data_IF_111510319025
#
_entry.id   IF_111510319025
#
_cell.length_a   1.000
_cell.length_b   1.000
_cell.length_c   1.000
_cell.angle_alpha   90.00
_cell.angle_beta   90.00
_cell.angle_gamma   90.00
#
_symmetry.space_group_name_H-M   'P 1'
#
loop_
_entity.id
_entity.type
_entity.pdbx_description
1 polymer ?
#
# COMPACT_ATOMS: atom_id res chain seq x y z
N UNK A 1 23.27 -12.44 -64.99
CA UNK A 1 21.89 -13.44 -64.64
C UNK A 1 21.94 -14.87 -65.10
N UNK A 2 22.35 -16.14 -65.07
CA UNK A 2 21.77 -17.18 -65.08
C UNK A 2 20.15 -17.35 -64.99
N UNK A 3 19.80 -18.19 -66.34
CA UNK A 3 18.48 -18.37 -66.25
C UNK A 3 18.18 -20.14 -66.68
N UNK A 4 17.80 -20.90 -66.45
CA UNK A 4 17.96 -22.25 -66.80
C UNK A 4 16.74 -22.33 -67.47
N UNK A 5 16.84 -23.12 -68.59
CA UNK A 5 15.52 -23.21 -69.36
C UNK A 5 15.20 -24.54 -69.40
N UNK A 6 14.04 -25.23 -69.40
CA UNK A 6 13.44 -26.46 -69.64
C UNK A 6 13.28 -26.57 -71.29
N UNK A 7 14.23 -27.62 -71.56
CA UNK A 7 14.18 -27.88 -73.20
C UNK A 7 13.38 -28.33 -73.85
N UNK A 8 12.38 -28.95 -72.92
CA UNK A 8 11.31 -29.63 -72.81
C UNK A 8 9.69 -28.87 -73.38
N UNK A 9 10.42 -28.08 -72.73
CA UNK A 9 8.84 -26.78 -72.89
C UNK A 9 9.04 -25.57 -73.81
N UNK A 10 7.93 -25.10 -74.09
CA UNK A 10 7.72 -24.07 -75.20
C UNK A 10 8.62 -22.97 -74.22
N UNK A 11 8.87 -21.84 -75.44
CA UNK A 11 9.72 -20.34 -74.62
C UNK A 11 8.25 -19.92 -73.72
N UNK A 12 7.00 -19.43 -74.05
CA UNK A 12 6.01 -19.32 -73.36
C UNK A 12 5.74 -19.82 -71.93
N UNK A 13 5.68 -21.39 -71.83
CA UNK A 13 5.70 -22.00 -70.59
C UNK A 13 6.78 -22.03 -69.70
N UNK A 14 7.99 -21.59 -70.50
CA UNK A 14 9.38 -21.18 -69.56
C UNK A 14 9.22 -20.10 -68.83
N UNK A 15 8.23 -18.79 -69.69
CA UNK A 15 8.57 -17.55 -69.36
C UNK A 15 7.07 -17.33 -68.19
N UNK A 16 6.14 -18.23 -68.41
CA UNK A 16 4.98 -18.22 -67.43
C UNK A 16 5.68 -18.96 -66.03
N UNK A 17 6.52 -19.61 -65.77
CA UNK A 17 6.96 -20.09 -64.85
C UNK A 17 7.42 -19.36 -64.09
N UNK A 18 8.62 -18.67 -64.72
CA UNK A 18 9.26 -17.47 -64.11
C UNK A 18 8.39 -16.17 -63.81
N UNK A 19 7.70 -16.14 -64.70
CA UNK A 19 6.84 -14.97 -63.99
C UNK A 19 5.75 -15.24 -62.95
N UNK A 20 5.44 -16.05 -62.67
CA UNK A 20 4.64 -17.33 -61.15
C UNK A 20 5.48 -16.46 -60.09
N UNK A 21 6.88 -17.72 -60.48
CA UNK A 21 7.98 -17.57 -59.32
C UNK A 21 8.19 -16.36 -58.69
N UNK A 22 8.49 -15.40 -59.76
CA UNK A 22 8.58 -13.91 -59.44
C UNK A 22 7.53 -12.94 -58.76
N UNK A 23 6.21 -13.70 -59.48
CA UNK A 23 4.73 -13.61 -58.36
C UNK A 23 5.18 -13.39 -56.84
N UNK A 24 5.44 -14.52 -56.92
CA UNK A 24 5.18 -15.31 -55.34
C UNK A 24 6.47 -15.11 -54.40
N UNK A 25 7.63 -14.70 -55.06
CA UNK A 25 8.87 -14.11 -54.39
C UNK A 25 8.01 -12.56 -54.09
N UNK A 26 7.82 -11.87 -54.59
CA UNK A 26 7.60 -10.38 -54.46
C UNK A 26 6.23 -10.66 -53.21
N UNK A 27 5.63 -11.47 -52.94
CA UNK A 27 4.34 -11.68 -52.46
C UNK A 27 5.49 -12.12 -50.74
N UNK A 28 6.06 -13.41 -50.79
CA UNK A 28 7.20 -13.26 -49.87
C UNK A 28 7.71 -11.93 -49.33
N UNK A 29 8.70 -11.56 -50.27
CA UNK A 29 9.04 -10.09 -49.66
C UNK A 29 8.11 -9.32 -49.15
N UNK A 30 7.07 -9.01 -49.65
CA UNK A 30 6.21 -7.89 -48.53
C UNK A 30 5.29 -8.55 -47.68
N UNK A 31 5.22 -9.54 -47.38
CA UNK A 31 4.80 -10.42 -46.26
C UNK A 31 5.87 -10.33 -45.20
N UNK A 32 7.37 -10.15 -45.62
CA UNK A 32 8.44 -10.36 -44.29
C UNK A 32 8.49 -9.10 -44.50
N UNK A 33 8.70 -7.69 -45.19
CA UNK A 33 8.22 -6.35 -44.58
C UNK A 33 7.37 -5.84 -43.73
N UNK A 34 6.37 -6.42 -44.12
CA UNK A 34 5.12 -6.63 -42.82
C UNK A 34 5.18 -6.76 -42.05
N UNK A 35 6.02 -8.08 -41.62
CA UNK A 35 6.01 -8.57 -40.57
C UNK A 35 7.12 -7.63 -39.60
N UNK A 36 8.13 -7.90 -40.42
CA UNK A 36 9.28 -7.34 -39.66
C UNK A 36 8.79 -5.40 -38.99
N UNK A 37 7.74 -4.91 -39.80
CA UNK A 37 7.51 -3.72 -39.03
C UNK A 37 6.70 -3.80 -38.28
N UNK A 38 5.80 -4.79 -37.98
CA UNK A 38 5.35 -5.23 -36.95
C UNK A 38 6.06 -5.44 -35.50
N UNK A 39 7.03 -6.31 -36.19
CA UNK A 39 7.96 -6.45 -34.88
C UNK A 39 8.60 -5.55 -34.28
N UNK A 40 9.07 -4.57 -35.33
CA UNK A 40 9.94 -3.86 -34.71
C UNK A 40 8.80 -2.45 -33.85
N UNK A 41 7.51 -2.36 -34.46
CA UNK A 41 6.45 -1.30 -33.23
C UNK A 41 6.60 -1.93 -31.77
N UNK A 42 6.58 -3.83 -32.04
CA UNK A 42 6.28 -4.18 -31.16
C UNK A 42 7.26 -4.09 -29.70
N UNK A 43 9.14 -4.50 -30.45
CA UNK A 43 9.80 -4.01 -29.75
C UNK A 43 10.03 -2.41 -28.93
N UNK A 44 9.85 -1.55 -29.84
CA UNK A 44 9.73 0.17 -29.55
C UNK A 44 8.83 0.04 -28.13
N UNK A 45 7.55 -0.31 -28.39
CA UNK A 45 6.48 -0.70 -27.37
C UNK A 45 7.01 -1.29 -25.86
N UNK A 46 8.06 -2.15 -26.47
CA UNK A 46 8.35 -3.48 -25.06
C UNK A 46 9.46 -2.68 -23.98
N UNK A 47 10.36 -1.50 -25.07
CA UNK A 47 11.66 -0.75 -24.94
C UNK A 47 11.09 0.32 -23.86
N UNK A 48 10.02 1.12 -24.26
CA UNK A 48 9.43 2.06 -23.53
C UNK A 48 8.96 1.82 -22.06
N UNK A 49 7.87 0.69 -22.35
CA UNK A 49 7.55 -0.12 -20.75
C UNK A 49 8.55 -0.62 -19.81
N UNK A 50 9.68 -1.08 -20.42
CA UNK A 50 11.10 -1.34 -19.87
C UNK A 50 11.82 -0.33 -19.17
N UNK A 51 11.80 0.72 -19.86
CA UNK A 51 12.52 1.99 -19.43
C UNK A 51 11.48 2.39 -18.39
N UNK A 52 10.24 2.57 -18.46
CA UNK A 52 9.33 2.99 -17.79
C UNK A 52 9.46 2.01 -16.40
N UNK A 53 9.13 0.79 -16.14
CA UNK A 53 9.96 -0.04 -15.16
C UNK A 53 11.05 0.04 -14.63
N UNK A 54 11.89 0.13 -14.95
CA UNK A 54 13.31 0.57 -14.78
C UNK A 54 13.75 1.87 -13.77
N UNK A 55 12.84 3.25 -14.28
CA UNK A 55 13.16 4.57 -13.66
C UNK A 55 12.16 4.02 -12.10
N UNK A 56 11.11 3.41 -12.54
CA UNK A 56 9.89 3.00 -11.23
C UNK A 56 11.05 2.14 -10.17
N UNK A 57 11.64 0.97 -10.74
CA UNK A 57 12.68 0.75 -9.58
C UNK A 57 13.21 1.04 -9.17
N UNK A 58 14.28 2.10 -9.71
CA UNK A 58 15.13 3.10 -9.69
C UNK A 58 14.69 3.77 -8.31
N UNK A 59 13.47 4.52 -8.67
CA UNK A 59 12.81 5.25 -7.51
C UNK A 59 12.71 4.60 -6.22
N UNK A 60 12.40 3.21 -6.22
CA UNK A 60 12.04 2.42 -5.47
C UNK A 60 13.22 2.20 -4.63
N UNK A 61 14.38 1.86 -5.34
CA UNK A 61 16.00 1.82 -4.65
C UNK A 61 16.03 2.80 -3.56
N UNK A 62 15.57 3.96 -3.70
CA UNK A 62 16.30 5.51 -3.06
C UNK A 62 15.76 5.67 -1.70
N UNK A 63 14.69 4.80 -1.46
CA UNK A 63 14.10 4.86 0.13
C UNK A 63 14.60 3.65 1.11
N UNK A 64 15.03 3.42 2.16
CA UNK A 64 15.01 2.89 3.14
C UNK A 64 13.81 2.67 3.90
N UNK A 65 13.20 1.58 3.72
CA UNK A 65 11.59 1.86 4.81
C UNK A 65 12.14 1.56 5.76
N UNK A 66 11.95 2.25 7.22
CA UNK A 66 11.72 2.08 8.11
C UNK A 66 10.82 1.14 9.10
N UNK A 67 11.75 0.51 10.16
CA UNK A 67 11.37 -0.90 10.41
C UNK A 67 9.72 -0.72 11.04
N UNK A 68 9.09 0.31 11.32
CA UNK A 68 7.83 0.70 11.76
C UNK A 68 6.34 0.23 10.75
N UNK A 69 7.54 0.74 9.38
CA UNK A 69 6.38 0.95 8.44
C UNK A 69 5.59 -0.57 7.96
N UNK A 70 5.77 -1.40 8.39
CA UNK A 70 5.26 -2.71 7.99
C UNK A 70 3.82 -2.95 8.68
N UNK A 71 3.75 -2.19 10.11
CA UNK A 71 2.45 -1.92 10.94
C UNK A 71 1.72 -0.36 10.32
N UNK A 72 0.57 -0.36 10.98
CA UNK A 72 0.01 0.70 11.26
C UNK A 72 0.90 1.67 12.53
N UNK A 73 1.39 2.61 11.99
CA UNK A 73 2.38 3.89 12.42
C UNK A 73 2.20 5.13 12.20
N UNK A 74 2.30 6.09 13.36
CA UNK A 74 2.08 7.74 12.89
C UNK A 74 3.11 7.75 14.29
N UNK A 75 3.00 9.28 14.40
CA UNK A 75 3.38 10.14 15.55
C UNK A 75 2.53 10.67 16.31
N UNK A 76 2.47 10.90 17.51
CA UNK A 76 1.46 11.80 18.16
C UNK A 76 1.55 13.53 17.82
N UNK A 77 0.87 13.94 18.16
CA UNK A 77 1.06 15.27 18.33
C UNK A 77 2.16 15.86 19.44
N UNK A 78 2.87 15.02 19.79
CA UNK A 78 3.79 15.71 21.62
C UNK A 78 5.21 14.48 20.86
N UNK A 79 4.91 14.39 19.52
CA UNK A 79 6.33 13.14 19.43
C UNK A 79 6.62 11.59 19.51
N UNK A 80 5.39 11.21 19.98
CA UNK A 80 5.44 9.66 20.52
C UNK A 80 5.46 9.09 18.89
N UNK A 81 6.10 7.74 18.94
CA UNK A 81 5.39 7.21 17.91
C UNK A 81 5.19 5.91 18.51
N UNK A 82 3.43 5.84 17.52
CA UNK A 82 2.36 4.56 17.69
C UNK A 82 3.04 3.47 16.87
N UNK A 83 2.68 2.91 17.24
CA UNK A 83 2.94 1.59 16.18
C UNK A 83 1.20 0.14 16.58
N UNK A 84 0.77 -0.52 15.47
CA UNK A 84 0.25 -1.03 15.36
C UNK A 84 -0.25 -2.57 14.94
N UNK A 85 -0.75 -3.43 14.82
CA UNK A 85 -0.64 -4.54 14.25
C UNK A 85 -1.81 -4.55 12.96
N UNK A 86 -1.63 -4.81 11.41
CA UNK A 86 -2.30 -4.72 11.06
C UNK A 86 -3.31 -6.05 10.44
N UNK A 87 -2.91 -7.61 11.01
CA UNK A 87 -3.24 -8.39 11.23
C UNK A 87 -2.50 -9.47 12.66
N UNK A 88 -2.98 -10.69 12.44
CA UNK A 88 -2.83 -11.31 13.70
C UNK A 88 -1.38 -11.82 13.58
N UNK A 89 -0.34 -11.55 12.51
CA UNK A 89 0.93 -12.18 11.96
C UNK A 89 2.02 -10.63 12.91
N UNK A 90 0.71 -9.27 12.54
CA UNK A 90 2.05 -8.50 12.81
C UNK A 90 1.54 -8.08 14.23
N UNK A 91 0.49 -7.97 14.73
CA UNK A 91 0.00 -8.28 16.02
C UNK A 91 0.82 -8.91 17.32
N UNK A 92 1.00 -10.30 16.55
CA UNK A 92 2.06 -11.17 17.55
C UNK A 92 3.35 -10.73 17.40
N UNK A 93 3.73 -10.21 16.78
CA UNK A 93 5.26 -9.15 16.37
C UNK A 93 5.43 -8.26 17.05
N UNK A 94 4.68 -6.97 16.83
CA UNK A 94 4.22 -6.14 17.81
C UNK A 94 4.48 -6.04 19.22
N UNK A 95 3.47 -7.22 19.84
CA UNK A 95 3.59 -7.57 21.43
C UNK A 95 4.93 -8.01 21.63
N UNK A 96 5.27 -9.01 21.13
CA UNK A 96 5.97 -9.82 21.03
C UNK A 96 7.87 -9.40 20.96
N UNK A 97 8.01 -8.39 20.07
CA UNK A 97 9.49 -8.52 19.65
C UNK A 97 9.28 -6.73 19.39
N UNK A 98 8.49 -5.52 20.01
CA UNK A 98 8.47 -4.32 19.74
C UNK A 98 8.41 -3.38 21.35
N UNK A 99 7.05 -4.60 21.98
CA UNK A 99 6.62 -4.45 23.63
C UNK A 99 7.65 -3.59 24.33
N UNK A 100 8.17 -3.31 24.92
CA UNK A 100 8.86 -2.78 25.51
C UNK A 100 8.52 -2.55 27.35
N UNK A 101 9.01 -2.63 28.92
CA UNK A 101 8.26 -2.65 29.87
C UNK A 101 7.73 -1.65 30.29
N UNK A 102 8.33 -0.32 29.92
CA UNK A 102 7.78 1.39 29.72
C UNK A 102 6.72 1.81 28.69
N UNK A 103 6.54 0.59 28.43
CA UNK A 103 5.37 1.32 26.99
C UNK A 103 3.96 1.38 27.46
N UNK A 104 3.06 1.89 26.51
CA UNK A 104 1.29 1.98 27.05
C UNK A 104 0.97 1.18 25.36
N UNK A 105 0.06 -0.27 26.08
CA UNK A 105 -0.48 -1.19 25.01
C UNK A 105 -2.12 -0.61 25.32
N UNK A 106 -2.65 -0.28 23.67
CA UNK A 106 -4.12 -0.76 23.45
C UNK A 106 -4.60 -1.57 23.14
N UNK A 107 -5.71 -1.54 22.97
CA UNK A 107 -6.82 -2.80 22.35
C UNK A 107 -7.95 -2.25 22.40
N UNK A 108 -9.32 -2.96 21.90
CA UNK A 108 -10.75 -2.90 22.07
C UNK A 108 -11.22 -4.40 22.83
N UNK A 109 -12.57 -3.92 23.36
CA UNK A 109 -12.87 -4.98 24.14
C UNK A 109 -13.67 -6.12 23.04
N UNK A 110 -13.62 -5.59 21.81
CA UNK A 110 -14.15 -6.39 20.64
C UNK A 110 -13.15 -6.42 20.00
N UNK A 111 -13.18 -7.98 19.51
CA UNK A 111 -12.19 -8.73 18.77
C UNK A 111 -12.00 -8.54 17.37
N UNK A 112 -11.00 -8.58 17.05
CA UNK A 112 -10.22 -7.79 15.80
C UNK A 112 -10.44 -6.77 15.61
N UNK A 113 -9.40 -6.18 16.89
CA UNK A 113 -8.38 -4.87 17.13
C UNK A 113 -7.39 -4.97 16.51
N UNK A 114 -6.27 -3.66 15.89
CA UNK A 114 -4.76 -3.89 16.51
C UNK A 114 -4.44 -3.84 17.67
N UNK A 115 -3.19 -4.52 18.18
CA UNK A 115 -2.83 -4.32 19.28
C UNK A 115 -1.91 -3.27 18.96
N UNK A 116 -2.28 -1.83 19.66
CA UNK A 116 -1.23 -0.29 19.57
C UNK A 116 -0.80 -0.26 20.41
N UNK A 117 0.44 0.06 20.57
CA UNK A 117 1.93 0.29 21.54
C UNK A 117 2.30 1.91 21.13
N UNK A 118 2.46 2.61 22.22
CA UNK A 118 3.25 4.21 22.45
C UNK A 118 4.82 3.69 23.13
N UNK A 119 5.82 3.81 21.68
CA UNK A 119 6.65 3.56 22.71
C UNK A 119 7.49 4.95 23.45
N UNK A 120 7.37 4.40 24.60
CA UNK A 120 7.60 5.78 25.45
C UNK A 120 8.84 6.08 25.48
N UNK A 121 9.97 5.07 25.42
CA UNK A 121 11.57 5.37 25.48
C UNK A 121 11.54 5.94 27.26
N UNK A 122 11.00 5.40 28.23
CA UNK A 122 10.92 5.65 29.57
C UNK A 122 10.11 7.32 29.37
N UNK A 123 9.90 8.23 28.47
CA UNK A 123 9.32 9.36 28.97
C UNK A 123 7.42 9.29 29.43
N UNK A 124 7.35 10.35 30.58
CA UNK A 124 6.13 10.16 30.90
C UNK A 124 5.18 10.65 29.38
N UNK A 125 4.28 10.14 29.10
CA UNK A 125 3.24 10.01 28.14
C UNK A 125 1.64 10.77 28.38
N UNK A 126 1.89 11.81 27.26
CA UNK A 126 0.45 13.00 27.52
C UNK A 126 -0.87 12.31 27.53
N UNK A 127 -1.68 13.03 28.10
CA UNK A 127 -2.56 12.51 27.62
C UNK A 127 -3.49 12.90 26.55
N UNK A 128 -3.12 13.53 25.60
CA UNK A 128 -3.38 13.86 24.57
C UNK A 128 -2.79 12.87 23.60
N UNK A 129 -1.25 12.00 23.80
CA UNK A 129 -1.06 11.03 22.84
C UNK A 129 -1.75 9.92 23.45
N UNK A 130 -2.27 9.31 24.27
CA UNK A 130 -3.34 8.31 25.03
C UNK A 130 -4.54 8.66 23.71
N UNK A 131 -4.94 9.72 24.11
CA UNK A 131 -6.43 10.02 23.21
C UNK A 131 -6.42 9.42 21.74
N UNK A 132 -5.06 9.90 20.87
CA UNK A 132 -4.84 9.97 20.00
C UNK A 132 -4.83 8.75 19.57
N UNK A 133 -4.43 7.69 20.18
CA UNK A 133 -3.90 6.41 20.81
C UNK A 133 -4.46 5.84 20.55
N UNK A 134 -5.84 5.65 21.65
CA UNK A 134 -6.99 5.04 21.53
C UNK A 134 -8.09 5.30 19.87
N UNK A 135 -7.84 6.15 19.49
CA UNK A 135 -8.58 6.89 18.40
C UNK A 135 -8.16 6.39 17.30
N UNK A 136 -6.66 6.22 17.28
CA UNK A 136 -6.22 5.11 16.09
C UNK A 136 -6.82 3.37 15.75
N UNK A 137 -6.64 3.16 17.38
CA UNK A 137 -6.66 1.55 17.99
C UNK A 137 -8.30 1.46 17.24
N UNK A 138 -9.47 2.39 17.67
CA UNK A 138 -10.65 2.38 17.32
C UNK A 138 -10.90 2.21 15.90
N UNK A 139 -10.16 3.30 15.50
CA UNK A 139 -10.32 3.19 13.92
C UNK A 139 -10.20 2.26 12.83
N UNK A 140 -9.27 1.55 13.71
CA UNK A 140 -8.07 0.45 12.60
C UNK A 140 -8.73 -0.75 13.02
N UNK A 141 -9.57 -0.96 14.04
CA UNK A 141 -10.60 -2.34 14.35
C UNK A 141 -11.66 -2.51 13.50
N UNK A 142 -11.81 -3.38 13.64
CA UNK A 142 -13.21 -3.75 12.71
C UNK A 142 -14.63 -2.98 12.98
N UNK A 143 -14.35 -2.09 14.24
CA UNK A 143 -15.46 -1.18 14.15
C UNK A 143 -15.57 -0.12 12.99
N UNK A 144 -14.69 0.30 11.96
CA UNK A 144 -14.57 0.78 11.31
C UNK A 144 -15.00 -0.47 9.91
N UNK A 145 -15.28 -1.32 9.56
CA UNK A 145 -15.94 -1.81 8.76
C UNK A 145 -17.36 -2.01 9.07
N UNK A 146 -17.40 -1.95 10.47
CA UNK A 146 -18.51 -2.59 10.71
C UNK A 146 -19.56 -1.15 10.46
N UNK A 147 -19.17 0.38 10.41
CA UNK A 147 -19.77 1.32 10.38
C UNK A 147 -20.44 1.81 11.74
N UNK A 148 -19.50 1.33 13.08
CA UNK A 148 -19.82 1.93 14.19
C UNK A 148 -19.01 3.05 14.25
N UNK A 149 -19.69 4.18 14.94
CA UNK A 149 -18.97 5.46 15.14
C UNK A 149 -17.96 5.71 16.27
N UNK A 150 -18.23 4.77 17.61
CA UNK A 150 -17.32 5.02 18.50
C UNK A 150 -17.47 3.72 18.93
N UNK A 151 -16.33 3.22 19.87
CA UNK A 151 -16.05 1.85 20.56
C UNK A 151 -15.30 2.09 21.47
N UNK A 152 -15.09 1.03 22.46
CA UNK A 152 -14.70 1.37 23.74
C UNK A 152 -12.87 0.80 23.98
N UNK A 153 -11.79 1.52 23.67
CA UNK A 153 -10.80 0.90 23.67
C UNK A 153 -10.34 1.12 25.16
N UNK A 154 -9.34 -0.08 25.67
CA UNK A 154 -8.68 0.20 26.67
C UNK A 154 -7.15 0.48 26.46
N UNK A 155 -6.55 1.31 27.77
CA UNK A 155 -4.86 1.29 27.90
C UNK A 155 -4.49 0.09 29.17
N UNK A 156 -3.24 -0.40 28.76
CA UNK A 156 -2.95 -1.34 29.87
C UNK A 156 -1.14 -1.32 30.20
N UNK A 157 -1.10 -1.64 30.80
CA UNK A 157 0.91 -1.89 30.69
C UNK A 157 1.19 -3.10 30.18
N UNK A 158 2.30 -2.89 29.81
CA UNK A 158 3.01 -4.79 29.26
C UNK A 158 2.55 -5.74 30.25
N UNK A 159 2.96 -5.59 31.81
CA UNK A 159 3.52 -6.28 32.49
C UNK A 159 1.66 -7.11 32.57
N UNK A 160 0.65 -6.35 32.21
CA UNK A 160 -1.05 -7.00 32.25
C UNK A 160 -1.06 -7.97 30.54
N UNK A 161 -0.14 -8.18 29.43
CA UNK A 161 -0.36 -8.62 28.21
C UNK A 161 -0.07 -9.84 28.76
N UNK A 162 -0.53 -11.35 28.21
CA UNK A 162 0.20 -12.51 28.63
C UNK A 162 0.08 -13.35 27.30
N UNK A 163 1.30 -14.18 27.53
CA UNK A 163 0.96 -14.92 26.61
C UNK A 163 1.20 -16.38 26.95
N UNK A 164 -0.41 -16.84 26.50
CA UNK A 164 -0.77 -18.17 27.64
C UNK A 164 -0.77 -19.39 25.79
N UNK A 165 -0.31 -20.43 26.33
CA UNK A 165 -0.56 -21.60 25.49
C UNK A 165 -1.31 -22.30 24.52
N UNK A 166 -1.79 -22.23 23.75
CA UNK A 166 -3.11 -22.89 23.17
C UNK A 166 -3.89 -21.82 22.29
N UNK A 167 -3.51 -20.73 22.62
CA UNK A 167 -3.90 -19.07 22.17
C UNK A 167 -3.79 -19.20 20.73
N UNK A 168 -4.32 -18.88 19.95
CA UNK A 168 -4.58 -18.09 18.32
C UNK A 168 -3.39 -17.20 17.87
N UNK A 169 -2.64 -17.55 17.01
CA UNK A 169 -1.56 -16.20 16.90
C UNK A 169 -1.97 -15.02 16.83
N UNK A 170 -1.49 -14.48 17.46
CA UNK A 170 -1.44 -12.79 18.13
C UNK A 170 -2.87 -12.64 18.47
N UNK A 171 -3.06 -13.25 19.17
CA UNK A 171 -4.53 -13.25 20.46
C UNK A 171 -3.55 -13.38 22.21
N UNK A 172 -3.80 -12.42 22.73
CA UNK A 172 -2.95 -12.46 24.16
C UNK A 172 -3.91 -12.50 25.53
N UNK A 173 -3.89 -12.99 26.51
CA UNK A 173 -4.38 -12.57 27.91
C UNK A 173 -4.23 -11.53 28.77
N UNK A 174 -5.11 -10.54 28.72
CA UNK A 174 -5.03 -9.22 28.87
C UNK A 174 -5.61 -9.48 31.00
N UNK A 175 -4.92 -9.13 31.69
CA UNK A 175 -4.89 -9.55 33.41
C UNK A 175 -5.22 -7.82 33.88
N UNK A 176 -5.38 -7.78 34.90
CA UNK A 176 -5.47 -6.91 35.89
C UNK A 176 -6.59 -5.28 35.22
N UNK A 177 -6.48 -4.27 36.33
CA UNK A 177 -7.41 -3.04 35.50
C UNK A 177 -6.68 -2.64 34.42
N UNK A 178 -8.38 -2.55 33.53
CA UNK A 178 -8.16 -1.71 31.84
C UNK A 178 -8.49 -0.08 32.64
N UNK A 179 -7.84 0.71 31.32
CA UNK A 179 -8.42 2.21 31.76
C UNK A 179 -9.23 2.57 30.46
N UNK A 180 -10.77 2.90 29.79
CA UNK A 180 -11.05 2.73 29.34
C UNK A 180 -11.39 4.62 28.86
N UNK A 181 -11.64 4.12 27.20
CA UNK A 181 -11.45 5.21 26.37
C UNK A 181 -12.74 5.01 25.34
N UNK A 182 -13.44 5.78 25.26
CA UNK A 182 -14.58 5.43 24.05
C UNK A 182 -14.46 6.80 23.18
N UNK A 183 -13.25 6.37 22.13
CA UNK A 183 -12.40 7.78 20.93
C UNK A 183 -13.97 7.42 19.67
N UNK A 184 -14.42 8.67 18.83
CA UNK A 184 -14.82 8.60 18.10
C UNK A 184 -14.06 8.22 16.37
N UNK A 185 -14.18 7.38 16.09
CA UNK A 185 -13.82 6.71 15.06
C UNK A 185 -13.61 7.56 13.62
N UNK A 186 -12.26 8.59 13.82
CA UNK A 186 -12.29 9.78 12.59
C UNK A 186 -10.81 9.62 12.41
N UNK A 187 -9.85 9.21 10.92
CA UNK A 187 -8.94 9.85 10.83
C UNK A 187 -8.60 10.96 9.53
N UNK A 188 -7.22 11.18 9.53
CA UNK A 188 -6.79 12.14 8.08
C UNK A 188 -5.58 11.31 7.76
N UNK A 189 -5.12 11.87 6.71
CA UNK A 189 -3.99 11.23 6.17
C UNK A 189 -3.18 12.19 5.25
N UNK A 190 -1.94 12.36 5.38
CA UNK A 190 -1.40 13.62 4.88
C UNK A 190 0.31 12.52 4.49
N UNK A 191 1.50 13.09 4.01
CA UNK A 191 2.40 13.20 4.42
C UNK A 191 3.28 13.91 5.27
N UNK A 192 4.24 12.66 6.18
CA UNK A 192 5.25 12.77 6.47
C UNK A 192 6.74 12.74 6.22
N UNK A 193 7.94 13.95 6.40
CA UNK A 193 8.87 13.21 5.78
C UNK A 193 8.94 12.07 4.80
N UNK A 194 8.27 12.37 3.77
CA UNK A 194 7.96 11.76 2.32
C UNK A 194 7.17 10.53 2.56
N UNK A 195 6.31 10.21 3.28
CA UNK A 195 5.65 8.88 3.91
C UNK A 195 4.16 9.15 3.80
N UNK A 196 3.80 8.52 3.43
CA UNK A 196 1.99 8.34 3.61
C UNK A 196 1.93 8.32 5.23
N UNK A 197 1.40 8.85 5.73
CA UNK A 197 0.80 8.90 7.41
C UNK A 197 -0.55 8.83 7.55
N UNK A 198 -1.50 8.08 7.92
CA UNK A 198 -2.58 7.96 8.52
C UNK A 198 -3.05 7.56 9.91
N UNK A 199 -3.74 8.98 10.72
CA UNK A 199 -3.78 9.09 11.90
C UNK A 199 -5.05 9.95 12.52
N UNK A 200 -5.24 9.92 13.67
CA UNK A 200 -5.77 10.80 14.54
C UNK A 200 -5.59 12.42 13.83
N UNK A 201 -6.64 13.50 13.74
CA UNK A 201 -6.72 14.81 13.26
C UNK A 201 -5.64 15.38 13.67
N UNK A 202 -5.67 15.57 15.34
CA UNK A 202 -4.47 16.05 15.62
C UNK A 202 -3.10 15.86 15.46
N UNK A 203 -2.97 14.64 15.16
CA UNK A 203 -1.43 14.20 15.26
C UNK A 203 -0.92 14.95 13.81
N UNK A 204 -1.98 14.75 12.49
CA UNK A 204 -1.80 14.95 11.45
C UNK A 204 -2.07 16.61 11.11
N UNK A 205 -2.45 17.38 11.48
CA UNK A 205 -2.33 18.77 11.75
C UNK A 205 -0.97 19.05 12.43
N UNK A 206 -0.32 18.24 13.51
CA UNK A 206 1.03 19.16 13.59
C UNK A 206 1.84 18.82 12.80
N UNK A 207 1.99 17.63 12.22
CA UNK A 207 2.82 16.93 11.38
C UNK A 207 2.97 17.15 9.78
N UNK A 208 2.11 17.45 9.79
CA UNK A 208 1.72 17.46 8.13
C UNK A 208 0.78 19.14 7.27
N UNK A 209 1.51 19.62 5.98
CA UNK A 209 1.02 20.45 5.72
C UNK A 209 -0.31 20.91 5.14
N UNK A 210 -0.44 19.52 4.05
CA UNK A 210 -1.26 19.34 3.78
C UNK A 210 -2.15 17.86 4.14
N UNK A 211 -3.31 17.98 4.31
CA UNK A 211 -3.99 16.45 4.58
C UNK A 211 -5.82 16.59 4.17
N UNK A 212 -6.25 15.33 4.24
CA UNK A 212 -7.71 14.79 4.19
C UNK A 212 -8.26 14.24 5.27
N UNK A 213 -9.48 14.78 5.94
CA UNK A 213 -10.12 13.82 6.58
C UNK A 213 -10.98 12.77 5.87
N UNK A 214 -10.84 11.85 6.75
CA UNK A 214 -11.30 10.30 6.10
C UNK A 214 -12.50 10.13 7.09
N UNK A 215 -13.88 9.96 7.11
CA UNK A 215 -14.19 8.82 8.26
C UNK A 215 -14.75 7.09 7.27
N UNK A 216 -15.95 7.11 8.04
CA UNK A 216 -16.67 5.37 7.49
C UNK A 216 -17.18 6.06 6.40
N UNK A 217 -17.57 4.95 5.38
CA UNK A 217 -18.60 5.92 4.19
C UNK A 217 -18.78 4.89 3.44
N UNK A 218 -19.07 4.97 2.16
CA UNK A 218 -19.21 4.08 0.46
C UNK A 218 -18.64 4.14 -0.76
N UNK A 219 -17.30 4.22 -0.51
CA UNK A 219 -16.06 4.21 -1.29
C UNK A 219 -15.46 3.53 -1.12
N UNK A 220 -15.18 2.66 -2.13
CA UNK A 220 -14.38 1.42 -1.74
C UNK A 220 -13.13 2.28 -1.53
N UNK A 221 -12.15 1.31 -0.48
CA UNK A 221 -10.81 1.59 -0.22
C UNK A 221 -9.74 1.55 -1.75
N UNK A 222 -10.07 1.04 -2.44
CA UNK A 222 -9.22 1.23 -3.59
C UNK A 222 -9.53 2.38 -4.44
N UNK A 223 -10.75 3.18 -4.49
CA UNK A 223 -11.02 4.49 -5.32
C UNK A 223 -10.64 5.16 -4.47
N UNK A 224 -11.11 5.38 -3.19
CA UNK A 224 -10.61 6.12 -2.38
C UNK A 224 -9.01 6.48 -2.01
N UNK A 225 -8.21 5.49 -2.34
CA UNK A 225 -6.95 5.27 -2.44
C UNK A 225 -6.25 6.53 -3.68
N UNK A 226 -6.95 5.78 -4.55
CA UNK A 226 -6.59 6.46 -5.66
C UNK A 226 -6.98 8.20 -5.72
N UNK A 227 -7.92 9.00 -5.36
CA UNK A 227 -8.05 10.07 -4.95
C UNK A 227 -7.34 10.84 -3.91
N UNK A 228 -7.42 10.19 -2.87
CA UNK A 228 -6.30 10.75 -2.08
C UNK A 228 -4.86 10.55 -2.36
N UNK A 229 -4.05 9.25 -3.40
CA UNK A 229 -2.77 9.66 -3.63
C UNK A 229 -3.01 11.45 -4.69
N UNK A 230 -3.65 11.18 -5.60
CA UNK A 230 -3.96 12.54 -6.47
C UNK A 230 -3.64 13.65 -5.78
N UNK A 231 -4.69 13.81 -4.81
CA UNK A 231 -4.51 14.91 -3.81
C UNK A 231 -3.26 15.08 -3.43
N UNK A 232 -2.35 14.11 -2.48
CA UNK A 232 -1.30 14.27 -2.00
C UNK A 232 -0.24 14.56 -2.83
N UNK A 233 -0.40 14.02 -4.19
CA UNK A 233 0.71 13.93 -5.42
C UNK A 233 0.99 15.80 -5.99
N UNK A 234 -0.45 16.30 -5.72
CA UNK A 234 -0.67 17.75 -6.80
C UNK A 234 -0.10 18.90 -5.22
N UNK A 235 -0.24 18.23 -4.31
CA UNK A 235 0.33 18.89 -3.20
C UNK A 235 1.32 19.13 -2.48
N UNK A 236 2.11 17.82 -2.37
CA UNK A 236 3.12 17.96 -2.27
C UNK A 236 4.65 17.97 -3.46
N UNK A 237 3.89 17.86 -4.20
CA UNK A 237 4.67 18.10 -5.82
C UNK A 237 5.91 16.38 -5.84
N UNK A 238 5.29 15.29 -4.70
CA UNK A 238 6.12 13.93 -4.59
C UNK A 238 5.55 12.58 -5.38
N UNK A 239 6.21 11.95 -5.55
CA UNK A 239 5.39 10.89 -6.08
C UNK A 239 5.18 10.07 -5.11
N UNK A 240 4.16 9.25 -5.02
CA UNK A 240 3.40 8.55 -3.55
C UNK A 240 2.95 6.95 -4.35
N UNK A 241 3.55 5.73 -4.06
CA UNK A 241 3.15 4.44 -4.74
C UNK A 241 1.31 4.16 -4.30
N UNK A 242 0.83 4.05 -4.97
CA UNK A 242 -0.76 3.82 -4.52
C UNK A 242 -0.67 3.12 -3.64
N UNK A 243 -0.29 1.39 -3.63
CA UNK A 243 0.19 0.74 -2.55
C UNK A 243 0.28 1.02 -1.04
N UNK A 244 1.46 2.07 -1.01
CA UNK A 244 1.54 2.68 0.05
C UNK A 244 0.69 3.08 0.77
N UNK A 245 -0.39 4.38 0.20
CA UNK A 245 -1.55 4.62 0.57
C UNK A 245 -2.44 4.18 1.06
N UNK A 246 -2.59 2.95 0.05
CA UNK A 246 -3.41 1.72 0.33
C UNK A 246 -3.15 0.66 2.09
N UNK A 247 -1.80 0.92 2.27
CA UNK A 247 -0.94 0.60 3.44
C UNK A 247 -1.61 1.04 4.72
N UNK A 248 -1.62 2.85 4.39
CA UNK A 248 -1.73 3.01 5.59
C UNK A 248 -3.21 3.43 6.18
N UNK A 249 -4.16 3.11 5.09
CA UNK A 249 -5.56 3.38 5.15
C UNK A 249 -6.07 2.40 6.13
N UNK A 250 -7.54 2.43 6.52
CA UNK A 250 -7.83 1.26 7.88
C UNK A 250 -8.49 0.64 6.83
N UNK A 251 -9.13 -0.94 6.88
CA UNK A 251 -10.18 -1.59 6.12
C UNK A 251 -11.27 -1.40 5.81
N UNK A 252 -12.02 -1.60 4.86
CA UNK A 252 -13.14 -0.86 4.32
C UNK A 252 -13.28 0.12 4.10
N UNK A 253 -14.94 0.65 3.58
CA UNK A 253 -14.60 1.44 2.99
C UNK A 253 -15.14 3.17 3.12
N UNK A 254 -14.46 3.96 2.52
CA UNK A 254 -14.25 5.31 3.23
C UNK A 254 -14.84 6.74 2.61
N UNK A 255 -15.39 7.35 3.28
CA UNK A 255 -15.54 8.83 3.05
C UNK A 255 -14.84 9.75 3.39
N UNK A 256 -14.21 10.73 2.10
CA UNK A 256 -13.22 11.27 2.23
C UNK A 256 -13.98 13.09 2.05
N UNK A 257 -13.65 13.73 3.47
CA UNK A 257 -14.12 15.21 3.13
C UNK A 257 -12.92 16.10 3.21
#
# INVERSE_FOLDING_TARGET
MRITIDIKKSVQENAAFYYERSKRSRKKIDGAKSALQKTEKEIEKLERTKQYEEKIQESKKQRKKEWYEKFHWFYSSDNFLCIGGKDQTTNDIVVKKYMEDNDIVFHTEAPGSPFFIIKTEGKNVPEQTIKETAQATASFSKAWTQGITTTEVYNINPDQVKIELGLPKGTFMIHGKRNYLTPVLELAIGIYEDKAMCAPLSCIKTHCKHFLTIKQGFTKKSDAAKKIKKFLEEKYSTKIELDEVMQVLPAGDIKIN
#
